data_IF_460631997093
#
_entry.id   IF_460631997093
#
_cell.length_a   1.000
_cell.length_b   1.000
_cell.length_c   1.000
_cell.angle_alpha   90.00
_cell.angle_beta   90.00
_cell.angle_gamma   90.00
#
_symmetry.space_group_name_H-M   'P 1'
#
loop_
_entity.id
_entity.type
_entity.pdbx_description
1 polymer ?
#
# COMPACT_ATOMS: atom_id res chain seq x y z
N UNK A 1 43.30 7.43 -8.38
CA UNK A 1 42.84 7.29 -9.90
C UNK A 1 42.27 5.99 -9.62
N UNK A 2 40.94 5.52 -9.23
CA UNK A 2 40.87 4.35 -9.38
C UNK A 2 38.85 3.79 -9.44
N UNK A 3 38.39 4.96 -9.76
CA UNK A 3 36.77 4.88 -9.64
C UNK A 3 36.10 5.14 -11.02
N UNK A 4 36.24 3.91 -11.79
CA UNK A 4 35.88 3.87 -12.91
C UNK A 4 35.12 2.18 -12.92
N UNK A 5 34.01 2.42 -13.09
CA UNK A 5 33.46 0.22 -13.04
C UNK A 5 32.70 0.91 -14.32
N UNK A 6 33.84 -0.78 -15.11
CA UNK A 6 33.44 -0.74 -16.64
C UNK A 6 32.53 -1.65 -16.87
N UNK A 7 31.63 -1.80 -15.71
CA UNK A 7 30.34 -2.84 -15.95
C UNK A 7 29.32 -2.35 -16.10
N UNK A 8 27.97 -2.39 -16.82
CA UNK A 8 26.86 -1.33 -16.72
C UNK A 8 26.22 -2.48 -15.57
N UNK A 9 26.09 -2.62 -14.55
CA UNK A 9 26.03 -3.31 -13.29
C UNK A 9 24.16 -3.15 -13.40
N UNK A 10 23.56 -2.63 -14.83
CA UNK A 10 22.10 -2.93 -14.69
C UNK A 10 21.59 -1.39 -14.16
N UNK A 11 21.26 -0.17 -15.37
CA UNK A 11 20.70 0.84 -14.65
C UNK A 11 19.36 0.02 -14.59
N UNK A 12 18.45 1.25 -13.54
CA UNK A 12 17.05 0.90 -13.70
C UNK A 12 15.83 0.81 -15.47
N UNK A 13 15.22 0.10 -15.56
CA UNK A 13 14.69 -0.29 -17.04
C UNK A 13 13.89 1.21 -16.99
N UNK A 14 13.83 1.76 -18.30
CA UNK A 14 12.80 2.91 -18.10
C UNK A 14 11.45 2.89 -17.93
N UNK A 15 11.17 3.96 -17.13
CA UNK A 15 9.71 3.79 -16.62
C UNK A 15 8.55 3.58 -17.47
N UNK A 16 9.05 3.60 -18.85
CA UNK A 16 8.09 2.96 -19.76
C UNK A 16 8.22 1.78 -20.58
N UNK A 17 9.44 1.57 -20.12
CA UNK A 17 9.23 0.05 -20.42
C UNK A 17 8.35 -0.77 -20.27
N UNK A 18 7.72 -0.98 -18.87
CA UNK A 18 6.76 -2.25 -18.72
C UNK A 18 5.69 -1.24 -18.65
N UNK A 19 4.75 -1.61 -19.54
CA UNK A 19 3.45 -1.51 -19.89
C UNK A 19 2.57 -1.35 -18.72
N UNK A 20 1.85 -0.41 -18.32
CA UNK A 20 0.90 -0.69 -17.14
C UNK A 20 -1.19 -0.17 -17.86
N UNK A 21 -1.75 -1.11 -17.28
CA UNK A 21 -2.92 -0.69 -17.93
C UNK A 21 -3.77 0.65 -17.07
N UNK A 22 -3.49 1.48 -18.18
CA UNK A 22 -4.67 3.00 -17.48
C UNK A 22 -5.03 2.75 -16.22
N UNK A 23 -5.87 1.71 -15.85
CA UNK A 23 -7.12 1.45 -14.75
C UNK A 23 -6.12 1.33 -13.61
N UNK A 24 -5.34 0.34 -13.89
CA UNK A 24 -4.36 -0.02 -12.54
C UNK A 24 -3.44 1.16 -12.24
N UNK A 25 -2.95 2.00 -13.15
CA UNK A 25 -2.11 3.15 -13.39
C UNK A 25 -2.53 4.37 -12.23
N UNK A 26 -3.71 4.58 -12.64
CA UNK A 26 -4.94 5.51 -11.74
C UNK A 26 -5.28 4.44 -10.42
N UNK A 27 -5.45 3.53 -10.38
CA UNK A 27 -5.76 3.01 -9.00
C UNK A 27 -4.74 3.14 -7.88
N UNK A 28 -3.76 2.50 -8.62
CA UNK A 28 -2.56 2.63 -7.85
C UNK A 28 -1.91 4.59 -6.95
N UNK A 29 -2.22 5.38 -8.28
CA UNK A 29 -2.23 7.00 -7.86
C UNK A 29 -2.85 6.69 -7.06
N UNK A 30 -3.93 6.66 -7.36
CA UNK A 30 -5.14 7.20 -5.90
C UNK A 30 -4.72 6.94 -4.21
N UNK A 31 -4.33 5.59 -4.59
CA UNK A 31 -3.91 5.14 -3.70
C UNK A 31 -2.90 5.68 -2.63
N UNK A 32 -1.88 5.79 -3.66
CA UNK A 32 -0.85 6.59 -3.27
C UNK A 32 -0.46 8.22 -2.69
N UNK A 33 -2.19 8.42 -3.51
CA UNK A 33 -2.41 10.13 -2.73
C UNK A 33 -2.66 9.92 -1.36
N UNK A 34 -2.27 9.09 -0.67
CA UNK A 34 -1.89 9.35 0.77
C UNK A 34 -0.90 10.15 1.61
N UNK A 35 -1.10 11.22 2.09
CA UNK A 35 -0.26 11.87 2.72
C UNK A 35 0.08 11.76 4.05
N UNK A 36 0.17 10.28 4.96
CA UNK A 36 -0.22 10.40 6.04
C UNK A 36 -0.61 11.17 7.60
N UNK A 37 -1.72 11.87 6.83
CA UNK A 37 -2.31 12.57 7.81
C UNK A 37 -2.81 12.48 9.33
N UNK A 38 -2.94 11.09 9.14
CA UNK A 38 -3.80 10.57 10.26
C UNK A 38 -5.22 10.34 11.02
N UNK A 39 -6.14 11.34 10.00
CA UNK A 39 -7.64 11.88 10.08
C UNK A 39 -7.68 10.30 9.91
N UNK A 40 -7.80 9.84 9.24
CA UNK A 40 -8.73 8.08 9.28
C UNK A 40 -8.76 7.09 10.85
N UNK A 41 -7.40 7.44 11.23
CA UNK A 41 -6.96 6.79 12.55
C UNK A 41 -8.19 7.52 13.69
N UNK A 42 -7.66 8.64 13.46
CA UNK A 42 -8.25 9.88 15.10
C UNK A 42 -9.69 9.33 14.62
N UNK A 43 -10.48 9.59 13.62
CA UNK A 43 -12.04 9.78 13.76
C UNK A 43 -12.82 8.07 13.93
N UNK A 44 -11.30 7.02 13.96
CA UNK A 44 -12.40 5.49 13.98
C UNK A 44 -12.05 5.08 15.06
N UNK A 45 -13.95 4.97 16.04
CA UNK A 45 -13.66 4.37 17.01
C UNK A 45 -12.58 3.31 18.05
N UNK A 46 -12.05 2.55 16.98
CA UNK A 46 -11.11 2.03 17.12
C UNK A 46 -9.95 1.87 17.17
N UNK A 47 -9.49 3.17 16.61
CA UNK A 47 -8.21 3.66 16.31
C UNK A 47 -7.43 2.82 14.98
N UNK A 48 -8.50 2.66 14.49
CA UNK A 48 -7.64 1.04 13.14
C UNK A 48 -7.14 2.06 11.93
N UNK A 49 -5.45 1.20 11.85
CA UNK A 49 -4.97 1.94 11.01
C UNK A 49 -5.37 1.26 9.42
N UNK A 50 -6.14 0.50 9.47
CA UNK A 50 -6.44 -0.27 7.90
C UNK A 50 -6.49 0.62 6.98
N UNK A 51 -7.51 1.67 6.66
CA UNK A 51 -6.83 2.57 5.62
C UNK A 51 -5.56 3.22 5.32
N UNK A 52 -4.63 3.52 6.21
CA UNK A 52 -3.61 4.19 5.76
C UNK A 52 -2.89 2.87 5.47
N UNK A 53 -2.56 1.93 6.35
CA UNK A 53 -1.61 0.96 5.44
C UNK A 53 -2.36 -0.06 4.19
N UNK A 54 -3.56 0.00 4.32
CA UNK A 54 -4.25 -0.33 2.81
C UNK A 54 -4.10 0.56 1.87
N UNK A 55 -3.95 1.67 2.01
CA UNK A 55 -3.53 2.81 0.80
C UNK A 55 -1.97 2.64 0.52
N UNK A 56 -0.87 2.14 1.49
CA UNK A 56 0.59 2.00 1.42
C UNK A 56 0.70 0.72 0.71
N UNK A 57 -0.16 -0.39 0.97
CA UNK A 57 0.44 -1.71 -0.07
C UNK A 57 -0.66 -1.68 -0.76
N UNK A 58 -1.81 -0.76 -1.30
CA UNK A 58 -2.26 -0.83 -2.37
C UNK A 58 -1.92 0.05 -3.86
N UNK A 59 -1.30 0.90 -3.53
CA UNK A 59 -0.60 1.64 -4.59
C UNK A 59 0.56 1.16 -4.98
N UNK A 60 1.36 -0.11 -4.78
CA UNK A 60 2.76 -0.84 -5.05
C UNK A 60 1.89 -2.11 -5.41
N UNK A 61 0.96 -2.76 -4.71
CA UNK A 61 0.42 -3.67 -5.33
C UNK A 61 -0.57 -3.99 -6.45
N UNK A 62 -0.79 -2.70 -7.51
CA UNK A 62 -1.25 -2.48 -8.58
C UNK A 62 -0.41 -2.27 -9.27
N UNK A 63 0.77 -2.13 -9.25
CA UNK A 63 2.10 -2.13 -10.09
C UNK A 63 2.93 -3.42 -10.40
N UNK A 64 3.83 -3.62 -11.39
CA UNK A 64 4.50 -4.34 -11.86
C UNK A 64 5.75 -4.62 -10.37
N UNK A 65 5.99 -3.57 -10.36
CA UNK A 65 7.54 -3.37 -9.53
C UNK A 65 7.16 -3.81 -8.24
N UNK A 66 6.02 -3.60 -7.44
CA UNK A 66 5.19 -4.16 -6.21
C UNK A 66 4.95 -5.97 -6.00
N UNK A 67 4.83 -6.04 -6.87
CA UNK A 67 4.66 -7.92 -6.80
C UNK A 67 5.42 -8.52 -6.36
N UNK A 68 6.59 -8.55 -6.42
CA UNK A 68 7.84 -9.77 -5.87
C UNK A 68 7.55 -9.57 -4.14
N UNK A 69 7.28 -8.33 -4.15
CA UNK A 69 7.18 -8.25 -1.93
C UNK A 69 5.86 -8.67 -1.83
N UNK A 70 4.26 -8.04 -2.31
CA UNK A 70 3.20 -7.54 -2.38
C UNK A 70 2.51 -8.44 -1.25
N UNK A 71 2.74 -9.75 -1.27
CA UNK A 71 2.14 -10.39 0.11
C UNK A 71 3.10 -10.22 1.18
N UNK A 72 4.73 -10.47 1.45
CA UNK A 72 5.25 -10.23 2.23
C UNK A 72 5.11 -9.30 3.24
N UNK A 73 5.34 -7.77 2.32
CA UNK A 73 4.88 -6.15 2.57
C UNK A 73 3.44 -6.68 3.41
N UNK A 74 2.11 -6.62 2.44
CA UNK A 74 1.13 -6.83 3.09
C UNK A 74 1.04 -7.56 4.94
N UNK A 75 2.30 -8.25 4.57
CA UNK A 75 1.96 -9.46 6.33
C UNK A 75 2.62 -8.79 7.10
N UNK A 76 3.79 -7.73 6.98
CA UNK A 76 4.87 -7.68 7.82
C UNK A 76 4.11 -6.12 7.95
N UNK A 77 3.15 -5.51 7.15
CA UNK A 77 2.46 -4.16 7.77
C UNK A 77 1.76 -4.02 8.87
N UNK A 78 0.84 -5.32 8.24
CA UNK A 78 0.07 -5.43 9.12
C UNK A 78 0.23 -6.33 10.97
N UNK A 79 1.41 -6.69 10.56
CA UNK A 79 1.89 -7.56 11.94
C UNK A 79 2.33 -6.11 12.81
N UNK A 80 3.02 -5.15 11.89
CA UNK A 80 3.79 -4.15 12.15
C UNK A 80 2.32 -2.99 13.04
N UNK A 81 1.09 -3.06 12.05
CA UNK A 81 0.34 -2.25 13.11
C UNK A 81 -0.49 -2.75 14.16
N UNK A 82 -0.46 -4.33 14.00
CA UNK A 82 -0.67 -4.82 15.22
C UNK A 82 -0.06 -4.53 16.41
N UNK A 83 0.94 -4.61 15.72
CA UNK A 83 2.39 -4.56 17.60
C UNK A 83 2.28 -3.34 18.24
N UNK A 84 2.11 -2.27 17.14
CA UNK A 84 1.50 -0.55 17.59
C UNK A 84 0.71 -0.48 18.00
N UNK A 85 -0.68 -1.28 18.25
CA UNK A 85 -1.46 -1.05 19.08
C UNK A 85 -3.29 -0.56 18.39
N UNK A 86 -3.10 -0.78 16.98
CA UNK A 86 -4.05 0.05 16.59
C UNK A 86 -5.40 -1.17 16.83
N UNK A 87 -6.47 -0.39 16.51
CA UNK A 87 -7.51 -1.36 16.87
C UNK A 87 -8.16 -2.00 15.26
N UNK A 88 -8.86 -3.15 15.14
CA UNK A 88 -9.18 -3.87 14.21
C UNK A 88 -10.80 -2.87 13.39
N UNK A 89 -10.40 -2.95 12.09
CA UNK A 89 -11.89 -2.59 11.48
C UNK A 89 -13.00 -3.36 11.74
N UNK A 90 -14.29 -2.69 11.86
CA UNK A 90 -15.24 -3.27 11.94
C UNK A 90 -16.41 -2.08 10.78
N UNK A 91 -15.82 -2.19 9.97
CA UNK A 91 -16.83 -1.70 8.55
C UNK A 91 -17.84 -0.11 9.17
N UNK A 92 -17.32 0.57 9.70
CA UNK A 92 -17.77 1.53 10.03
C UNK A 92 -17.71 3.17 8.85
N UNK A 93 -16.73 2.91 7.83
CA UNK A 93 -16.61 3.99 7.06
C UNK A 93 -16.25 5.04 7.20
N UNK A 94 -16.04 5.54 8.71
CA UNK A 94 -15.79 7.16 8.97
C UNK A 94 -14.32 7.09 8.05
N UNK A 95 -13.53 6.62 8.37
CA UNK A 95 -12.29 6.44 7.18
C UNK A 95 -12.33 6.84 5.92
N UNK A 96 -13.03 6.55 5.15
CA UNK A 96 -12.99 6.95 3.82
C UNK A 96 -13.62 8.51 3.73
N UNK A 97 -15.09 8.98 4.60
CA UNK A 97 -15.51 10.08 4.52
C UNK A 97 -14.54 10.76 4.95
N UNK A 98 -13.97 10.78 5.65
CA UNK A 98 -12.99 11.97 6.56
C UNK A 98 -11.61 11.88 5.79
N UNK A 99 -11.44 11.34 4.88
CA UNK A 99 -9.78 11.45 4.05
C UNK A 99 -9.79 12.30 3.13
N UNK A 100 -8.66 13.06 3.07
CA UNK A 100 -8.49 14.94 2.30
C UNK A 100 -8.28 14.59 1.33
N UNK A 101 -7.57 13.00 0.72
CA UNK A 101 -7.50 13.02 -0.50
C UNK A 101 -8.82 11.82 -1.11
N UNK A 102 -9.78 11.55 -0.58
CA UNK A 102 -10.78 10.61 -1.05
C UNK A 102 -10.46 8.75 -1.48
N UNK A 103 -9.41 8.78 0.11
CA UNK A 103 -8.82 7.33 -0.49
C UNK A 103 -10.06 6.24 0.12
N UNK A 104 -10.78 5.53 -0.92
CA UNK A 104 -11.84 4.89 -0.40
C UNK A 104 -11.36 3.24 0.07
N UNK A 105 -11.81 2.84 1.00
CA UNK A 105 -12.11 1.25 1.33
C UNK A 105 -11.88 0.48 0.69
N UNK A 106 -11.87 0.26 -0.37
CA UNK A 106 -11.74 -0.62 -1.21
C UNK A 106 -9.89 -1.30 -1.28
N UNK A 107 -8.95 -0.40 -0.30
CA UNK A 107 -7.57 -0.47 -0.30
C UNK A 107 -7.46 -1.22 0.92
N UNK A 108 -9.12 -1.42 1.96
CA UNK A 108 -8.20 -2.56 2.82
C UNK A 108 -8.76 -3.54 2.38
N UNK A 109 -9.91 -4.06 1.35
CA UNK A 109 -10.36 -4.86 1.00
C UNK A 109 -9.55 -5.68 0.36
N UNK A 110 -8.34 -4.66 -0.53
CA UNK A 110 -7.16 -5.42 -1.36
C UNK A 110 -5.85 -5.97 -0.05
N UNK A 111 -6.25 -4.84 0.60
CA UNK A 111 -4.82 -4.92 1.75
C UNK A 111 -5.20 -7.29 2.52
N UNK A 112 -6.57 -6.89 2.87
CA UNK A 112 -7.13 -8.27 3.37
C UNK A 112 -6.90 -9.37 2.98
N UNK A 113 -6.89 -8.99 1.56
CA UNK A 113 -6.98 -10.38 0.55
C UNK A 113 -5.18 -10.74 0.16
N UNK A 114 -4.54 -9.35 0.39
CA UNK A 114 -3.07 -10.47 0.07
C UNK A 114 -2.43 -10.32 1.41
N UNK A 115 -2.83 -10.23 2.92
CA UNK A 115 -2.53 -10.78 4.29
C UNK A 115 -3.32 -12.50 3.68
N UNK A 116 -4.53 -12.19 4.13
CA UNK A 116 -4.66 -13.69 3.93
C UNK A 116 -4.34 -14.97 2.69
N UNK A 117 -3.62 -14.16 1.68
CA UNK A 117 -2.99 -15.18 0.81
C UNK A 117 -1.34 -15.27 1.73
N UNK A 118 -1.23 -14.34 2.46
CA UNK A 118 0.13 -14.77 2.53
C UNK A 118 0.53 -15.33 4.35
N UNK A 119 -1.00 -15.95 4.46
CA UNK A 119 -1.41 -17.01 5.46
C UNK A 119 -1.44 -18.31 5.16
N UNK A 120 -1.88 -18.52 4.40
CA UNK A 120 -2.57 -19.83 4.06
C UNK A 120 -1.55 -20.33 2.72
N UNK A 121 -0.66 -19.62 2.36
CA UNK A 121 0.76 -20.63 1.58
C UNK A 121 1.60 -19.57 1.56
#
# INVERSE_FOLDING_TARGET
AGGYVSVNTGSAPDANAVPVPKADADAAMDAAACIGCGACVATCKNASAMLFVGAKLAHLARLPQGQAERRMRAKRMVEQMDAEGFGACTNQLECEAVCPKEIRVSVIAAMNRDFLRSSVF
#
